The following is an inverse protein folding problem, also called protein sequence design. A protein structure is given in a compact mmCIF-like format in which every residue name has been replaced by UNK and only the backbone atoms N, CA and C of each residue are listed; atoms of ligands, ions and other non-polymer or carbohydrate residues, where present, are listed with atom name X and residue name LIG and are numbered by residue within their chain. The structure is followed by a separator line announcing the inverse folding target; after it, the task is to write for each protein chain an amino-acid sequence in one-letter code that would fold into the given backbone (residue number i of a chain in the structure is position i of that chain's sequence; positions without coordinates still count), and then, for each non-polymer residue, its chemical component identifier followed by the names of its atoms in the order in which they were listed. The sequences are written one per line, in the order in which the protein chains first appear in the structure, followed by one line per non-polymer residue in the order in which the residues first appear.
data_IF_823885152257
#
_entry.id   IF_823885152257
#
_cell.length_a   1.000
_cell.length_b   1.000
_cell.length_c   1.000
_cell.angle_alpha   90.00
_cell.angle_beta   90.00
_cell.angle_gamma   90.00
#
_symmetry.space_group_name_H-M   'P 1'
#
loop_
_entity.id
_entity.type
_entity.pdbx_description
1 polymer ?
#
# COMPACT_ATOMS: atom_id res chain seq x y z
N UNK A 1 -0.43 56.88 -17.48
CA UNK A 1 -2.10 55.97 -17.88
C UNK A 1 -1.54 54.73 -17.24
N UNK A 2 -0.86 53.80 -17.35
CA UNK A 2 -1.59 52.46 -16.92
C UNK A 2 -0.99 52.07 -15.25
N UNK A 3 -0.35 53.20 -14.99
CA UNK A 3 -0.04 53.36 -13.13
C UNK A 3 -0.87 54.00 -12.55
N UNK A 4 -1.87 55.31 -13.18
CA UNK A 4 -2.78 55.95 -12.86
C UNK A 4 -4.00 54.36 -12.53
N UNK A 5 -3.87 53.80 -13.37
CA UNK A 5 -5.25 52.92 -13.74
C UNK A 5 -5.22 51.96 -12.82
N UNK A 6 -4.02 51.62 -12.42
CA UNK A 6 -3.85 50.86 -11.30
C UNK A 6 -3.65 51.27 -9.88
N UNK A 7 -3.50 52.55 -9.38
CA UNK A 7 -3.44 53.68 -8.77
C UNK A 7 -4.68 53.62 -8.38
N UNK A 8 -5.75 54.02 -8.88
CA UNK A 8 -7.28 53.97 -8.68
C UNK A 8 -7.49 52.79 -7.99
N UNK A 9 -7.51 51.32 -8.93
CA UNK A 9 -7.78 50.31 -8.75
C UNK A 9 -7.42 49.26 -7.26
N UNK A 10 -6.29 50.15 -6.48
CA UNK A 10 -5.88 50.05 -5.29
C UNK A 10 -6.74 50.61 -4.16
N UNK A 11 -6.56 51.79 -4.41
CA UNK A 11 -7.44 52.82 -3.69
C UNK A 11 -9.48 52.87 -3.92
N UNK A 12 -9.65 52.02 -4.66
CA UNK A 12 -10.83 51.41 -5.03
C UNK A 12 -11.44 50.27 -4.62
N UNK A 13 -10.56 49.40 -4.25
CA UNK A 13 -10.47 48.12 -3.39
C UNK A 13 -9.92 48.50 -2.05
N UNK A 14 -11.21 47.89 -1.24
CA UNK A 14 -10.65 48.14 0.51
C UNK A 14 -9.49 47.93 0.86
N UNK A 15 -8.16 47.28 -0.21
CA UNK A 15 -6.81 46.86 0.62
C UNK A 15 -6.35 47.70 1.43
N UNK A 16 -5.84 48.89 1.24
CA UNK A 16 -4.91 50.17 1.74
C UNK A 16 -5.52 50.39 3.43
N UNK A 17 -7.20 50.16 3.92
CA UNK A 17 -7.15 50.62 5.00
C UNK A 17 -7.31 48.81 5.75
N UNK A 18 -7.11 47.80 5.07
CA UNK A 18 -7.02 46.43 5.27
C UNK A 18 -5.65 46.12 5.73
N UNK A 19 -4.83 46.15 4.83
CA UNK A 19 -3.28 46.50 5.37
C UNK A 19 -2.94 47.36 6.75
N UNK A 20 -3.58 48.45 6.46
CA UNK A 20 -3.16 49.23 7.73
C UNK A 20 -3.73 48.58 8.94
N UNK A 21 -5.03 47.79 9.10
CA UNK A 21 -5.61 47.46 10.21
C UNK A 21 -4.88 45.82 10.50
N UNK A 22 -4.33 45.57 9.71
CA UNK A 22 -3.18 44.06 9.61
C UNK A 22 -2.32 44.59 10.27
N UNK A 23 -1.20 45.59 10.08
CA UNK A 23 0.24 46.27 10.29
C UNK A 23 -0.10 46.31 11.32
N UNK A 24 -1.37 47.10 11.91
CA UNK A 24 -1.51 47.78 13.54
C UNK A 24 -1.80 46.66 14.67
N UNK A 25 -2.60 45.70 14.26
CA UNK A 25 -2.44 44.25 14.84
C UNK A 25 -1.36 43.65 14.83
N UNK A 26 -0.24 43.46 14.02
CA UNK A 26 0.92 42.80 14.03
C UNK A 26 1.59 43.79 14.45
N UNK A 27 1.94 45.04 14.83
CA UNK A 27 2.80 46.04 15.65
C UNK A 27 2.18 45.82 17.20
N UNK A 28 1.02 46.18 17.38
CA UNK A 28 0.48 45.69 19.01
C UNK A 28 0.86 44.54 19.18
N UNK A 29 0.85 43.81 18.65
CA UNK A 29 0.72 42.30 19.24
C UNK A 29 2.58 42.25 19.68
N UNK A 30 3.65 42.64 18.58
CA UNK A 30 5.04 43.07 18.96
C UNK A 30 5.40 43.67 20.09
N UNK A 31 4.96 44.77 19.95
CA UNK A 31 4.29 45.77 21.76
C UNK A 31 4.32 45.12 22.63
N UNK A 32 2.93 44.52 22.60
CA UNK A 32 2.61 43.28 23.93
C UNK A 32 3.68 42.80 24.75
N UNK A 33 4.09 41.78 23.15
CA UNK A 33 5.17 40.72 23.83
C UNK A 33 6.52 41.52 24.20
N UNK A 34 6.80 42.63 23.88
CA UNK A 34 8.09 43.23 24.01
C UNK A 34 8.00 44.14 25.85
N UNK A 35 6.76 44.22 25.69
CA UNK A 35 6.87 45.18 27.09
C UNK A 35 6.75 43.83 27.94
N UNK A 36 5.90 42.68 27.69
CA UNK A 36 6.44 41.67 28.51
C UNK A 36 7.03 40.71 29.06
N UNK A 37 8.79 41.05 28.07
CA UNK A 37 10.04 40.39 28.28
C UNK A 37 10.74 41.42 29.21
N UNK A 38 9.84 43.05 29.04
CA UNK A 38 10.83 43.66 29.51
C UNK A 38 10.25 44.08 31.21
N UNK A 39 9.06 43.80 31.57
CA UNK A 39 8.21 43.21 32.95
C UNK A 39 9.23 41.71 33.47
N UNK A 40 9.44 40.79 32.71
CA UNK A 40 9.91 39.61 33.19
C UNK A 40 11.27 40.37 33.20
N UNK A 41 12.23 40.95 32.40
CA UNK A 41 13.73 41.20 32.59
C UNK A 41 13.39 42.21 34.52
N UNK A 42 12.16 42.88 33.95
CA UNK A 42 12.34 43.83 35.27
C UNK A 42 12.02 43.33 37.22
N UNK A 43 11.40 42.38 36.77
CA UNK A 43 10.95 41.12 38.28
C UNK A 43 12.09 40.68 38.36
N UNK A 44 12.45 39.84 37.40
CA UNK A 44 14.13 38.82 37.65
C UNK A 44 15.47 39.51 38.29
N UNK A 45 15.23 40.55 37.55
CA UNK A 45 16.34 42.14 38.62
C UNK A 45 16.00 42.14 39.72
N UNK A 46 14.72 42.25 40.36
CA UNK A 46 14.34 42.67 41.64
C UNK A 46 14.07 41.44 42.65
N UNK A 47 14.18 40.45 42.14
CA UNK A 47 13.94 38.38 42.64
C UNK A 47 15.37 38.43 43.29
N UNK A 48 16.65 39.29 42.46
CA UNK A 48 18.31 38.93 42.73
C UNK A 48 18.51 40.13 43.62
N UNK A 49 17.62 40.86 44.07
CA UNK A 49 17.96 41.81 45.20
C UNK A 49 17.49 41.35 46.42
N UNK A 50 16.65 40.84 46.09
CA UNK A 50 16.23 40.16 47.94
C UNK A 50 16.55 38.57 48.62
N UNK A 51 17.62 38.02 48.47
CA UNK A 51 18.42 36.61 48.72
C UNK A 51 19.72 37.13 48.70
N UNK A 52 20.00 38.33 49.32
CA UNK A 52 20.97 38.25 50.71
C UNK A 52 20.54 38.82 52.05
N UNK A 53 19.67 38.47 52.99
CA UNK A 53 19.71 38.57 53.93
C UNK A 53 19.96 37.33 54.53
N UNK A 54 21.82 37.34 54.96
CA UNK A 54 22.43 36.02 55.58
C UNK A 54 21.58 36.63 57.27
N UNK A 55 21.29 35.40 57.25
CA UNK A 55 20.74 34.88 58.74
C UNK A 55 21.57 35.10 59.53
N UNK A 56 21.53 36.16 60.56
CA UNK A 56 23.14 36.36 61.69
C UNK A 56 22.30 35.58 62.90
N UNK A 57 22.74 34.34 63.28
CA UNK A 57 21.98 33.64 64.55
C UNK A 57 22.32 34.51 65.34
N UNK A 58 20.97 34.83 66.30
CA UNK A 58 21.53 35.63 67.76
C UNK A 58 22.67 34.53 68.15
N UNK A 59 23.48 35.09 68.96
CA UNK A 59 24.78 35.30 69.60
C UNK A 59 24.25 35.47 70.89
N UNK A 60 24.15 34.34 71.45
CA UNK A 60 23.58 34.12 73.41
C UNK A 60 24.44 35.08 73.93
N UNK A 61 23.79 35.95 74.78
CA UNK A 61 23.91 36.59 75.74
C UNK A 61 24.27 35.88 76.86
N UNK A 62 25.96 35.02 76.97
CA UNK A 62 26.16 34.31 77.91
C UNK A 62 27.70 34.44 77.95
N UNK A 63 28.38 35.17 77.69
CA UNK A 63 29.66 35.16 78.33
C UNK A 63 30.30 36.88 78.17
N UNK A 64 29.36 38.08 78.84
CA UNK A 64 30.36 38.88 79.45
C UNK A 64 29.87 38.52 81.45
N UNK A 65 31.53 38.21 81.77
CA UNK A 65 31.91 38.20 83.17
C UNK A 65 33.34 37.22 83.20
N UNK A 66 34.29 37.24 82.98
CA UNK A 66 35.59 37.23 83.60
C UNK A 66 36.65 38.11 83.32
N UNK A 67 37.02 38.86 83.98
CA UNK A 67 38.69 38.99 84.43
C UNK A 67 39.27 40.20 83.93
N UNK A 68 39.30 41.25 84.15
CA UNK A 68 40.06 42.43 83.46
C UNK A 68 40.78 41.95 84.82
N UNK A 69 42.25 41.46 84.39
CA UNK A 69 43.67 41.58 85.12
C UNK A 69 44.13 42.51 84.05
N UNK A 70 44.21 43.72 84.92
CA UNK A 70 45.18 45.24 84.44
C UNK A 70 47.09 43.97 84.01
N UNK A 71 47.42 44.10 82.70
CA UNK A 71 48.70 43.49 82.99
C UNK A 71 49.92 44.02 83.34
N UNK A 72 50.51 43.60 84.79
CA UNK A 72 51.64 43.76 85.05
C UNK A 72 52.87 44.42 84.38
N UNK A 73 52.87 45.83 84.22
CA UNK A 73 54.07 46.31 83.36
C UNK A 73 55.30 45.75 84.05
N UNK A 74 55.66 44.55 83.52
CA UNK A 74 57.35 44.07 84.14
C UNK A 74 57.90 44.86 83.05
N UNK A 75 59.18 45.25 83.65
CA UNK A 75 59.91 46.42 83.04
C UNK A 75 60.63 45.42 82.18
N UNK A 76 60.61 45.15 80.70
CA UNK A 76 61.23 44.79 79.61
C UNK A 76 62.23 45.30 79.18
N UNK A 77 63.30 44.37 79.79
CA UNK A 77 64.64 45.07 79.58
C UNK A 77 65.21 45.46 77.90
N UNK A 78 66.08 46.54 77.62
CA UNK A 78 66.18 46.83 76.51
C UNK A 78 66.96 45.50 75.54
N UNK A 79 66.87 44.27 75.63
CA UNK A 79 67.47 43.73 75.00
C UNK A 79 65.78 42.54 74.83
N UNK A 80 65.10 42.60 75.69
CA UNK A 80 63.86 41.56 75.51
C UNK A 80 63.30 42.50 73.95
N UNK A 81 63.46 43.66 74.14
CA UNK A 81 62.71 44.84 73.10
C UNK A 81 62.97 44.07 72.26
N UNK A 82 64.76 44.35 71.88
CA UNK A 82 65.33 43.88 70.49
C UNK A 82 65.09 43.08 69.60
N UNK A 83 64.80 41.51 70.56
CA UNK A 83 64.96 40.23 69.87
C UNK A 83 63.48 40.25 69.82
N UNK A 84 62.29 40.74 69.98
CA UNK A 84 60.62 40.65 69.86
C UNK A 84 60.65 41.63 68.93
N UNK A 85 61.17 42.77 68.39
CA UNK A 85 61.44 43.68 67.37
C UNK A 85 61.82 42.85 65.68
N UNK A 86 63.26 42.22 66.46
CA UNK A 86 63.72 41.45 65.55
C UNK A 86 62.52 40.12 64.68
N UNK A 87 62.06 39.14 65.84
CA UNK A 87 60.87 37.94 65.71
C UNK A 87 59.96 38.72 64.89
N UNK A 88 59.33 40.07 65.50
CA UNK A 88 57.94 40.78 64.48
C UNK A 88 58.47 40.84 63.46
N UNK A 89 59.74 42.02 63.00
CA UNK A 89 60.37 41.83 61.89
C UNK A 89 60.35 40.39 61.26
N UNK A 90 60.30 38.91 61.58
CA UNK A 90 60.63 38.05 60.80
C UNK A 90 59.39 37.47 60.48
N UNK A 91 58.39 37.32 61.39
CA UNK A 91 57.04 37.73 61.34
C UNK A 91 56.34 38.31 60.25
N UNK A 92 56.50 39.36 60.15
CA UNK A 92 56.36 40.17 59.19
C UNK A 92 56.16 39.91 57.87
N UNK A 93 57.69 39.91 57.47
CA UNK A 93 58.67 38.95 55.76
C UNK A 93 57.57 37.66 56.23
N UNK A 94 57.85 36.49 57.16
CA UNK A 94 56.93 35.59 56.54
C UNK A 94 55.14 36.11 56.28
N UNK A 95 54.64 36.75 56.80
CA UNK A 95 53.44 36.83 56.18
C UNK A 95 53.27 38.01 55.21
N UNK A 96 54.35 38.71 54.53
CA UNK A 96 54.82 39.38 52.96
C UNK A 96 54.88 38.30 51.97
N UNK A 97 55.58 37.19 52.68
CA UNK A 97 55.87 36.23 51.44
C UNK A 97 54.43 35.47 51.57
N UNK A 98 54.03 35.16 52.52
CA UNK A 98 52.22 33.80 52.12
C UNK A 98 51.49 34.85 51.61
N UNK A 99 51.43 36.34 51.77
CA UNK A 99 50.43 36.73 50.89
C UNK A 99 50.93 37.14 49.66
N UNK A 100 51.92 36.97 49.28
CA UNK A 100 52.91 36.82 47.78
C UNK A 100 52.15 35.72 47.60
N UNK A 101 52.20 34.75 47.99
CA UNK A 101 51.97 32.93 46.97
C UNK A 101 50.79 33.18 47.25
N UNK A 102 50.02 33.52 48.21
CA UNK A 102 48.70 33.36 48.07
C UNK A 102 48.14 34.13 46.72
N UNK A 103 48.42 35.48 46.88
CA UNK A 103 48.09 35.91 45.60
C UNK A 103 48.46 35.60 44.45
N UNK A 104 49.88 34.73 44.05
CA UNK A 104 50.39 34.41 42.99
C UNK A 104 49.23 33.06 42.98
N UNK A 105 48.38 31.73 43.79
CA UNK A 105 47.98 31.33 43.64
C UNK A 105 46.78 31.80 43.37
N UNK A 106 46.42 32.37 43.52
CA UNK A 106 44.65 33.58 42.94
C UNK A 106 44.63 33.41 41.52
N UNK A 107 45.65 34.26 40.89
CA UNK A 107 46.14 34.67 39.89
C UNK A 107 46.30 33.39 38.73
N UNK A 108 47.17 32.21 39.02
CA UNK A 108 47.21 31.04 38.77
C UNK A 108 45.51 30.23 38.44
N UNK A 109 44.86 30.21 39.44
CA UNK A 109 43.30 29.50 39.41
C UNK A 109 42.48 30.74 38.45
N UNK A 110 42.85 32.29 38.45
CA UNK A 110 41.69 32.82 37.67
C UNK A 110 42.39 32.58 36.55
N UNK A 111 43.72 32.71 35.71
CA UNK A 111 43.88 31.98 34.63
C UNK A 111 43.40 30.71 34.17
N UNK A 112 43.07 29.72 34.67
CA UNK A 112 42.64 28.64 34.64
C UNK A 112 41.27 28.20 34.70
N UNK A 113 40.69 29.41 35.59
CA UNK A 113 39.08 29.60 34.97
C UNK A 113 38.95 30.47 33.98
N UNK A 114 39.40 30.90 33.47
CA UNK A 114 39.95 31.90 32.07
C UNK A 114 39.72 30.81 31.10
N UNK A 115 41.21 30.09 31.07
CA UNK A 115 40.91 28.74 30.17
C UNK A 115 39.92 27.98 29.71
N UNK A 116 39.35 27.72 30.80
CA UNK A 116 38.37 26.48 30.68
C UNK A 116 36.93 27.76 30.68
N UNK A 117 36.86 28.99 30.68
CA UNK A 117 35.71 29.39 29.97
C UNK A 117 35.92 29.91 28.39
N UNK A 118 37.10 29.78 27.91
CA UNK A 118 37.34 29.89 26.31
C UNK A 118 37.32 28.57 25.78
N UNK A 119 37.63 27.11 26.63
CA UNK A 119 37.41 25.74 25.96
C UNK A 119 36.03 25.70 25.80
N UNK A 120 35.07 26.04 27.03
CA UNK A 120 33.53 25.78 27.05
C UNK A 120 32.94 26.89 25.98
N UNK A 121 33.41 28.22 25.74
CA UNK A 121 32.87 28.89 24.22
C UNK A 121 33.33 28.52 22.91
N UNK A 122 34.48 27.51 22.88
CA UNK A 122 34.43 27.50 21.42
C UNK A 122 34.10 26.04 21.35
N UNK A 123 33.76 24.62 22.37
CA UNK A 123 32.74 23.87 22.28
C UNK A 123 31.50 24.10 21.67
N UNK A 124 30.78 25.23 22.42
CA UNK A 124 29.77 25.93 22.02
C UNK A 124 29.55 26.76 20.67
N UNK A 125 30.38 27.01 20.07
CA UNK A 125 30.60 27.50 19.00
C UNK A 125 30.60 26.50 17.72
N UNK A 126 31.30 25.26 17.57
CA UNK A 126 31.20 24.10 17.07
C UNK A 126 29.43 23.43 17.32
N UNK A 127 29.44 23.23 18.49
CA UNK A 127 27.87 22.59 18.49
C UNK A 127 26.96 23.77 17.69
N UNK A 128 27.24 24.70 18.29
CA UNK A 128 26.56 26.01 17.40
C UNK A 128 26.16 25.69 15.61
N UNK A 129 27.78 25.32 14.95
CA UNK A 129 27.72 25.42 13.62
C UNK A 129 27.80 24.13 13.20
N UNK A 130 27.68 23.01 13.89
CA UNK A 130 27.40 21.44 13.52
C UNK A 130 25.29 21.66 13.98
N UNK A 131 24.68 22.55 14.09
CA UNK A 131 23.33 22.50 14.31
C UNK A 131 22.68 23.18 13.27
N UNK A 132 23.97 23.98 13.17
CA UNK A 132 23.42 25.49 11.88
C UNK A 132 23.40 24.19 10.15
N UNK A 133 24.40 23.23 10.21
CA UNK A 133 24.82 22.55 8.90
C UNK A 133 23.64 21.49 8.96
N UNK A 134 22.92 20.83 10.39
CA UNK A 134 22.12 20.08 10.23
C UNK A 134 21.09 20.17 9.82
N UNK A 135 20.29 21.94 9.97
CA UNK A 135 19.46 22.82 9.81
C UNK A 135 19.07 22.87 8.26
N UNK A 136 20.56 23.32 7.76
CA UNK A 136 20.70 23.78 5.98
C UNK A 136 20.54 22.54 5.37
N UNK A 137 20.86 21.04 6.23
CA UNK A 137 20.58 19.71 4.87
C UNK A 137 19.14 19.22 5.32
N UNK A 138 18.70 19.61 6.35
CA UNK A 138 17.06 19.56 6.56
C UNK A 138 16.18 19.98 5.59
N UNK A 139 16.86 21.13 5.21
CA UNK A 139 16.32 22.27 4.83
C UNK A 139 16.22 21.73 3.16
N UNK A 140 17.39 21.53 2.67
CA UNK A 140 17.45 20.95 1.17
C UNK A 140 16.69 19.49 0.88
N UNK A 141 17.08 18.76 2.27
CA UNK A 141 16.32 17.60 2.23
C UNK A 141 14.63 17.75 1.74
N UNK A 142 14.00 18.82 2.55
CA UNK A 142 13.02 19.43 2.39
C UNK A 142 12.37 19.41 1.25
N UNK A 143 13.30 20.55 0.64
CA UNK A 143 12.65 21.10 -0.74
C UNK A 143 13.18 20.02 -1.34
N UNK A 144 13.96 19.27 -1.63
CA UNK A 144 13.80 17.80 -2.51
C UNK A 144 12.74 17.21 -2.51
N UNK A 145 12.43 16.77 -1.35
CA UNK A 145 10.94 16.05 -0.65
C UNK A 145 9.56 16.78 -1.29
N UNK A 146 9.80 18.08 -1.90
CA UNK A 146 8.71 18.40 -2.13
C UNK A 146 9.06 18.58 -3.59
N UNK A 147 10.09 18.98 -4.25
CA UNK A 147 9.74 18.66 -5.70
C UNK A 147 9.77 17.62 -6.25
N UNK A 148 10.42 16.28 -5.56
CA UNK A 148 9.85 15.08 -5.80
C UNK A 148 8.53 14.54 -5.84
N UNK A 149 7.49 15.22 -4.75
CA UNK A 149 6.09 15.27 -4.18
C UNK A 149 5.10 16.45 -6.05
N UNK A 150 5.99 17.13 -6.29
CA UNK A 150 5.34 18.24 -7.17
C UNK A 150 5.40 17.19 -8.66
N UNK A 151 6.79 16.48 -9.26
CA UNK A 151 6.83 15.87 -10.34
C UNK A 151 6.06 14.89 -10.57
N UNK A 152 5.78 13.81 -9.28
CA UNK A 152 4.85 12.53 -8.73
C UNK A 152 3.13 13.61 -9.36
N UNK A 153 3.30 14.09 -8.70
CA UNK A 153 1.76 14.90 -9.33
C UNK A 153 1.78 15.47 -10.36
N UNK A 154 2.77 16.27 -11.56
CA UNK A 154 2.48 16.52 -12.72
C UNK A 154 2.50 15.21 -13.31
N UNK A 155 3.47 13.71 -13.18
CA UNK A 155 3.06 13.02 -14.11
C UNK A 155 1.78 12.31 -14.02
N UNK A 156 1.42 11.98 -13.04
CA UNK A 156 -0.07 11.92 -12.50
C UNK A 156 -1.10 12.87 -13.36
N UNK A 157 -1.08 13.82 -13.28
CA UNK A 157 -1.70 14.82 -14.23
C UNK A 157 -1.78 14.47 -15.81
N UNK A 158 -0.21 14.32 -16.29
CA UNK A 158 -0.33 13.68 -17.56
C UNK A 158 -0.71 12.79 -18.26
N UNK A 159 -0.50 11.71 -16.72
CA UNK A 159 -1.43 10.56 -17.14
C UNK A 159 -2.71 10.52 -17.24
N UNK A 160 -3.66 11.50 -16.02
CA UNK A 160 -5.13 11.66 -16.19
C UNK A 160 -5.54 12.14 -17.24
N UNK A 161 -4.82 13.41 -18.07
CA UNK A 161 -4.94 14.35 -18.69
C UNK A 161 -4.90 13.11 -20.54
N UNK A 162 -3.78 12.30 -20.37
CA UNK A 162 -3.63 11.48 -21.56
C UNK A 162 -4.71 10.32 -21.69
N UNK A 163 -5.20 9.60 -20.41
CA UNK A 163 -6.17 8.97 -20.35
C UNK A 163 -7.77 9.54 -21.14
N UNK A 164 -8.01 10.38 -20.27
CA UNK A 164 -8.61 11.50 -20.96
C UNK A 164 -9.21 11.74 -22.05
N UNK A 165 -7.97 12.31 -22.58
CA UNK A 165 -7.87 12.23 -23.95
C UNK A 165 -8.42 11.20 -24.83
N UNK A 166 -7.57 9.78 -24.83
CA UNK A 166 -7.84 8.66 -25.22
C UNK A 166 -9.52 8.43 -25.31
N UNK A 167 -10.49 8.32 -23.94
CA UNK A 167 -11.41 8.47 -23.61
C UNK A 167 -12.65 9.44 -24.71
N UNK A 168 -11.66 10.49 -24.74
CA UNK A 168 -13.43 11.34 -25.44
C UNK A 168 -12.61 10.92 -27.57
N UNK A 169 -11.33 11.07 -27.59
CA UNK A 169 -11.32 10.88 -29.04
C UNK A 169 -12.01 8.86 -29.19
N UNK A 170 -12.10 8.05 -28.18
CA UNK A 170 -12.41 6.45 -28.56
C UNK A 170 -14.55 7.12 -28.52
N UNK A 171 -14.80 7.98 -27.56
CA UNK A 171 -16.18 8.31 -28.02
C UNK A 171 -16.70 9.34 -29.09
N UNK A 172 -15.26 10.07 -29.43
CA UNK A 172 -15.80 10.59 -30.85
C UNK A 172 -15.65 9.84 -32.25
N UNK A 173 -14.54 9.02 -32.28
CA UNK A 173 -14.18 7.40 -33.30
C UNK A 173 -15.39 6.77 -33.14
N UNK A 174 -15.89 6.50 -32.17
CA UNK A 174 -17.36 5.86 -32.25
C UNK A 174 -18.66 5.98 -33.32
N UNK A 175 -18.76 5.41 -34.05
CA UNK A 175 -20.08 5.76 -34.99
C UNK A 175 -21.25 5.94 -33.98
N UNK A 176 -22.27 6.70 -34.71
CA UNK A 176 -23.19 6.53 -33.80
C UNK A 176 -24.35 4.97 -33.77
N UNK A 177 -25.23 4.84 -32.74
CA UNK A 177 -25.83 3.45 -32.94
C UNK A 177 -26.81 2.89 -33.97
N UNK A 178 -27.22 4.26 -34.28
CA UNK A 178 -28.13 3.94 -35.70
C UNK A 178 -27.53 3.33 -36.98
N UNK A 179 -26.13 4.01 -36.95
CA UNK A 179 -25.14 3.67 -38.20
C UNK A 179 -24.26 2.64 -38.32
N UNK A 180 -24.52 1.70 -36.51
CA UNK A 180 -23.83 0.08 -36.88
C UNK A 180 -25.09 -0.61 -36.66
N UNK A 181 -26.71 -0.16 -36.70
CA UNK A 181 -27.55 -0.45 -37.01
C UNK A 181 -27.45 -0.96 -37.99
N UNK A 182 -27.49 0.11 -39.27
CA UNK A 182 -27.60 0.14 -40.34
C UNK A 182 -26.74 -1.00 -41.14
N UNK A 183 -25.26 -0.34 -40.74
CA UNK A 183 -23.87 -1.57 -41.23
C UNK A 183 -24.27 -2.75 -41.18
N UNK A 184 -24.87 -3.20 -39.63
CA UNK A 184 -24.89 -4.63 -39.29
C UNK A 184 -26.47 -5.24 -40.14
N UNK A 185 -27.47 -4.21 -40.66
CA UNK A 185 -28.31 -4.96 -41.53
C UNK A 185 -28.17 -5.19 -43.28
N UNK A 186 -26.93 -4.57 -43.22
CA UNK A 186 -26.92 -4.01 -44.67
C UNK A 186 -25.62 -5.58 -44.88
N UNK A 187 -24.80 -6.09 -44.09
CA UNK A 187 -24.15 -6.80 -43.97
C UNK A 187 -24.84 -7.97 -44.04
N UNK A 188 -25.61 -8.17 -43.09
CA UNK A 188 -26.23 -9.50 -42.34
C UNK A 188 -27.26 -9.92 -42.93
N UNK A 189 -28.26 -8.78 -43.64
CA UNK A 189 -29.36 -9.14 -44.90
C UNK A 189 -29.24 -8.79 -45.99
N UNK A 190 -28.57 -7.34 -46.41
CA UNK A 190 -28.89 -6.75 -47.27
C UNK A 190 -27.87 -7.55 -48.95
N UNK A 191 -26.94 -8.08 -48.16
CA UNK A 191 -25.46 -8.28 -48.67
C UNK A 191 -25.62 -9.89 -49.16
N UNK A 192 -26.34 -10.90 -48.39
CA UNK A 192 -26.61 -12.08 -48.25
C UNK A 192 -27.55 -12.39 -49.07
N UNK A 193 -29.09 -11.69 -48.84
CA UNK A 193 -29.80 -11.26 -50.13
C UNK A 193 -29.12 -11.13 -51.60
N UNK A 194 -28.30 -9.83 -51.54
CA UNK A 194 -27.98 -9.67 -52.65
C UNK A 194 -27.05 -10.78 -53.22
N UNK A 195 -26.40 -11.34 -52.77
CA UNK A 195 -25.48 -12.70 -53.26
C UNK A 195 -26.26 -13.68 -53.91
N UNK A 196 -27.16 -13.89 -52.95
CA UNK A 196 -28.26 -15.08 -53.73
C UNK A 196 -28.82 -14.91 -54.82
N UNK A 197 -29.34 -13.38 -55.14
CA UNK A 197 -30.04 -13.01 -56.28
C UNK A 197 -28.94 -13.35 -57.23
N UNK A 198 -27.66 -12.54 -56.92
CA UNK A 198 -26.72 -12.59 -58.02
C UNK A 198 -26.33 -14.03 -58.58
N UNK A 199 -26.70 -15.21 -57.52
CA UNK A 199 -26.19 -16.42 -57.70
C UNK A 199 -27.43 -16.65 -58.72
N UNK A 200 -28.40 -17.02 -58.39
CA UNK A 200 -30.23 -17.26 -59.41
C UNK A 200 -29.38 -16.23 -60.31
N UNK A 201 -29.03 -15.29 -60.92
CA UNK A 201 -28.91 -14.68 -62.31
C UNK A 201 -27.76 -15.21 -62.90
N UNK A 202 -26.93 -15.97 -61.87
CA UNK A 202 -25.66 -16.48 -62.89
C UNK A 202 -26.57 -17.76 -63.25
N UNK A 203 -26.93 -18.44 -61.98
CA UNK A 203 -27.80 -20.20 -63.03
C UNK A 203 -28.55 -19.64 -63.73
N UNK A 204 -29.25 -18.77 -63.81
CA UNK A 204 -30.16 -18.21 -65.16
C UNK A 204 -29.23 -18.23 -66.28
N UNK A 205 -28.33 -17.45 -66.34
CA UNK A 205 -27.60 -16.92 -67.30
C UNK A 205 -26.43 -18.35 -68.08
N UNK A 206 -26.71 -19.53 -67.34
CA UNK A 206 -25.94 -20.35 -67.43
C UNK A 206 -26.94 -21.27 -68.24
N UNK A 207 -27.99 -21.45 -67.47
CA UNK A 207 -29.07 -21.95 -68.26
C UNK A 207 -29.61 -21.61 -69.95
N UNK A 208 -29.71 -19.76 -69.70
CA UNK A 208 -29.98 -19.75 -71.38
C UNK A 208 -28.59 -19.58 -71.99
N UNK A 209 -27.85 -19.80 -72.01
CA UNK A 209 -26.50 -19.93 -72.39
C UNK A 209 -26.61 -20.44 -73.56
N UNK A 210 -26.17 -20.41 -74.92
CA UNK A 210 -26.56 -21.26 -76.05
C UNK A 210 -25.01 -22.34 -76.49
N UNK A 211 -25.45 -23.46 -75.78
CA UNK A 211 -24.76 -24.68 -75.80
C UNK A 211 -23.40 -24.53 -77.02
N UNK A 212 -22.16 -24.46 -77.00
CA UNK A 212 -21.56 -24.35 -77.29
C UNK A 212 -21.30 -25.49 -78.14
N UNK A 213 -21.32 -25.76 -79.67
CA UNK A 213 -20.91 -26.80 -80.44
C UNK A 213 -19.54 -27.85 -80.04
N UNK A 214 -18.85 -26.95 -79.29
CA UNK A 214 -17.38 -27.73 -79.28
C UNK A 214 -17.92 -28.84 -77.97
N UNK A 215 -18.82 -28.08 -77.01
CA UNK A 215 -19.04 -28.62 -75.62
C UNK A 215 -20.22 -30.76 -75.85
N UNK A 216 -20.77 -30.10 -77.00
CA UNK A 216 -21.81 -31.41 -77.65
C UNK A 216 -21.05 -32.53 -78.30
N UNK A 217 -19.54 -31.75 -78.44
CA UNK A 217 -18.95 -32.73 -79.45
C UNK A 217 -17.98 -33.70 -77.92
N UNK A 218 -17.41 -32.93 -77.38
CA UNK A 218 -17.22 -33.52 -76.10
C UNK A 218 -18.10 -34.41 -75.14
N UNK A 219 -19.21 -34.22 -75.00
CA UNK A 219 -20.81 -35.13 -74.35
C UNK A 219 -20.33 -35.93 -75.65
N UNK A 220 -20.83 -36.08 -76.66
CA UNK A 220 -20.87 -37.07 -77.49
C UNK A 220 -19.58 -37.88 -76.91
N UNK A 221 -18.33 -37.69 -76.97
CA UNK A 221 -16.93 -38.27 -77.41
C UNK A 221 -16.90 -39.26 -75.87
N UNK A 222 -17.29 -38.27 -74.96
CA UNK A 222 -17.41 -38.95 -73.08
C UNK A 222 -18.09 -39.58 -73.28
N UNK A 223 -19.51 -39.97 -73.90
CA UNK A 223 -20.99 -40.83 -73.79
C UNK A 223 -20.17 -41.70 -74.47
N UNK A 224 -19.98 -42.22 -75.60
CA UNK A 224 -19.26 -43.07 -76.32
C UNK A 224 -17.90 -44.27 -75.89
N UNK A 225 -17.00 -42.79 -74.60
CA UNK A 225 -15.96 -43.45 -74.31
C UNK A 225 -16.40 -44.70 -72.58
N UNK A 226 -17.83 -43.90 -72.05
CA UNK A 226 -18.74 -44.55 -71.28
C UNK A 226 -18.60 -45.87 -71.84
N UNK A 227 -19.65 -45.98 -72.65
CA UNK A 227 -20.25 -46.85 -73.18
C UNK A 227 -19.19 -47.89 -73.43
N UNK A 228 -17.91 -47.52 -74.57
CA UNK A 228 -16.88 -48.16 -74.58
C UNK A 228 -16.69 -48.96 -73.41
N UNK A 229 -16.08 -48.29 -72.39
CA UNK A 229 -15.81 -48.70 -71.00
C UNK A 229 -16.57 -50.05 -69.87
N UNK A 230 -18.14 -49.52 -70.49
CA UNK A 230 -18.75 -50.51 -70.10
C UNK A 230 -18.87 -52.15 -70.65
N UNK A 231 -18.68 -51.83 -72.10
CA UNK A 231 -18.57 -52.56 -72.85
C UNK A 231 -17.69 -53.75 -72.48
N UNK A 232 -16.36 -52.98 -72.52
CA UNK A 232 -15.22 -53.61 -72.24
C UNK A 232 -15.24 -54.11 -70.63
N UNK A 233 -16.03 -53.73 -69.70
CA UNK A 233 -16.47 -54.11 -68.25
C UNK A 233 -17.05 -55.13 -68.31
N UNK A 234 -17.87 -55.04 -69.21
CA UNK A 234 -19.27 -56.52 -69.54
C UNK A 234 -18.47 -57.95 -70.14
N UNK A 235 -17.41 -57.42 -71.08
CA UNK A 235 -16.45 -58.60 -71.70
C UNK A 235 -15.35 -59.23 -70.71
N UNK A 236 -14.63 -58.44 -70.04
CA UNK A 236 -14.01 -58.72 -69.08
C UNK A 236 -14.77 -59.67 -68.22
N UNK A 237 -15.74 -58.85 -67.74
CA UNK A 237 -17.30 -59.96 -66.73
C UNK A 237 -17.35 -61.26 -67.39
N UNK A 238 -17.65 -61.37 -67.99
CA UNK A 238 -18.36 -62.38 -68.65
C UNK A 238 -16.90 -63.41 -69.22
N UNK A 239 -15.74 -62.93 -69.34
CA UNK A 239 -14.11 -63.79 -69.47
C UNK A 239 -14.37 -64.05 -68.28
N UNK A 240 -14.13 -63.36 -67.10
CA UNK A 240 -13.70 -63.44 -65.99
C UNK A 240 -14.83 -64.83 -65.25
N UNK A 241 -16.05 -64.58 -65.66
CA UNK A 241 -17.18 -65.49 -65.33
C UNK A 241 -17.00 -66.94 -66.12
N UNK A 242 -16.65 -66.53 -67.20
CA UNK A 242 -15.91 -68.29 -67.96
C UNK A 242 -14.89 -68.94 -67.38
N UNK A 243 -14.31 -67.79 -67.07
CA UNK A 243 -12.77 -68.82 -66.25
C UNK A 243 -13.05 -69.22 -64.74
N UNK A 244 -14.23 -68.45 -63.84
CA UNK A 244 -14.71 -69.02 -62.88
C UNK A 244 -15.35 -69.89 -62.86
N UNK A 245 -16.24 -70.45 -64.08
CA UNK A 245 -17.38 -71.16 -64.28
C UNK A 245 -16.10 -72.65 -64.42
N UNK A 246 -14.78 -72.07 -65.70
CA UNK A 246 -14.23 -73.85 -65.51
C UNK A 246 -13.39 -73.62 -64.30
N UNK A 247 -12.61 -72.80 -63.31
CA UNK A 247 -12.14 -73.25 -62.36
C UNK A 247 -12.93 -73.92 -61.22
N UNK A 248 -14.51 -73.60 -61.17
CA UNK A 248 -15.61 -74.40 -60.63
C UNK A 248 -15.54 -75.40 -60.96
N UNK A 249 -15.80 -75.60 -62.51
CA UNK A 249 -15.93 -77.02 -62.82
C UNK A 249 -14.77 -77.91 -62.91
N UNK A 250 -13.71 -77.44 -62.67
CA UNK A 250 -11.98 -78.03 -62.04
C UNK A 250 -12.11 -78.19 -60.55
N UNK A 251 -12.38 -76.95 -59.68
CA UNK A 251 -12.83 -76.88 -58.31
C UNK A 251 -13.62 -78.19 -58.35
N UNK A 252 -14.75 -78.16 -58.81
CA UNK A 252 -16.11 -79.31 -58.24
C UNK A 252 -15.75 -80.37 -58.20
N UNK A 253 -14.42 -80.86 -59.18
CA UNK A 253 -13.81 -82.37 -59.53
C UNK A 253 -12.37 -82.67 -58.00
N UNK A 254 -12.17 -81.19 -57.77
CA UNK A 254 -11.67 -81.07 -56.80
C UNK A 254 -11.93 -81.50 -55.30
N UNK A 255 -13.34 -81.13 -55.05
CA UNK A 255 -13.73 -80.37 -54.43
C UNK A 255 -14.05 -81.62 -52.54
N UNK A 256 -12.92 -81.10 -51.73
CA UNK A 256 -13.00 -82.04 -50.79
C UNK A 256 -13.47 -81.41 -49.51
N UNK A 257 -14.36 -82.41 -49.02
CA UNK A 257 -15.89 -81.45 -47.89
C UNK A 257 -14.81 -80.82 -46.68
N UNK A 258 -13.28 -81.00 -46.62
CA UNK A 258 -12.72 -80.30 -45.81
C UNK A 258 -12.90 -78.95 -46.48
N UNK A 259 -12.94 -78.37 -47.54
CA UNK A 259 -12.83 -76.95 -48.48
C UNK A 259 -14.14 -76.03 -47.83
N UNK A 260 -15.45 -77.49 -47.50
CA UNK A 260 -16.66 -76.79 -47.62
C UNK A 260 -16.71 -76.02 -45.96
N UNK A 261 -16.56 -77.57 -44.96
CA UNK A 261 -16.27 -76.75 -44.03
C UNK A 261 -15.33 -75.91 -43.61
N UNK A 262 -14.34 -75.38 -44.17
CA UNK A 262 -13.63 -74.13 -43.66
C UNK A 262 -14.33 -72.85 -43.91
N UNK A 263 -15.16 -72.76 -45.28
CA UNK A 263 -16.35 -71.94 -45.30
C UNK A 263 -17.07 -71.70 -44.96
N UNK A 264 -17.56 -72.78 -44.30
CA UNK A 264 -18.74 -72.17 -42.97
C UNK A 264 -18.06 -71.96 -41.66
N UNK A 265 -16.79 -72.64 -41.62
CA UNK A 265 -16.36 -71.64 -40.28
C UNK A 265 -15.73 -70.37 -40.84
N UNK A 266 -14.80 -70.19 -42.02
CA UNK A 266 -15.04 -68.86 -41.91
C UNK A 266 -16.26 -67.80 -41.73
N UNK A 267 -17.20 -68.33 -42.40
CA UNK A 267 -18.55 -67.45 -42.58
C UNK A 267 -19.17 -67.57 -40.99
N UNK A 268 -18.74 -68.06 -40.39
CA UNK A 268 -19.15 -68.25 -38.69
C UNK A 268 -18.55 -67.41 -37.84
N UNK A 269 -17.34 -67.46 -38.15
CA UNK A 269 -16.79 -66.39 -37.59
C UNK A 269 -16.42 -65.07 -38.05
N UNK A 270 -16.95 -64.98 -39.23
CA UNK A 270 -17.39 -63.54 -39.81
C UNK A 270 -18.42 -62.75 -38.95
N UNK A 271 -19.23 -63.64 -39.31
CA UNK A 271 -20.78 -63.27 -38.06
C UNK A 271 -20.70 -63.07 -36.94
N UNK A 272 -19.79 -63.71 -35.87
CA UNK A 272 -19.86 -63.67 -34.48
C UNK A 272 -18.61 -62.67 -34.77
N UNK A 273 -17.86 -62.27 -35.06
CA UNK A 273 -17.12 -60.89 -34.93
C UNK A 273 -18.14 -59.97 -35.31
N UNK A 274 -18.55 -59.36 -36.50
CA UNK A 274 -19.84 -59.09 -36.92
C UNK A 274 -20.74 -58.32 -35.38
N UNK A 275 -21.45 -59.47 -35.07
CA UNK A 275 -22.06 -59.74 -33.69
C UNK A 275 -21.50 -58.92 -32.35
N UNK A 276 -20.64 -59.50 -31.98
CA UNK A 276 -19.22 -59.41 -31.15
C UNK A 276 -19.04 -57.38 -31.83
N UNK A 277 -19.16 -56.64 -32.73
CA UNK A 277 -18.91 -55.40 -33.03
C UNK A 277 -19.87 -54.69 -32.38
N UNK A 278 -21.12 -55.18 -32.96
CA UNK A 278 -22.51 -54.80 -32.25
C UNK A 278 -22.59 -54.43 -30.98
N UNK A 279 -22.52 -55.17 -29.87
CA UNK A 279 -22.60 -55.58 -28.76
C UNK A 279 -21.50 -54.35 -28.44
N UNK A 280 -20.15 -54.30 -28.72
CA UNK A 280 -19.43 -53.75 -28.18
C UNK A 280 -20.09 -51.91 -28.54
N UNK A 281 -20.34 -51.51 -29.74
CA UNK A 281 -20.98 -50.03 -30.20
C UNK A 281 -22.22 -50.03 -28.86
N UNK A 282 -23.38 -51.20 -28.50
CA UNK A 282 -24.33 -50.82 -27.71
C UNK A 282 -24.04 -50.42 -26.12
N UNK A 283 -22.38 -51.14 -25.88
CA UNK A 283 -21.64 -51.30 -24.37
C UNK A 283 -21.69 -49.68 -24.32
N UNK A 284 -20.65 -49.30 -25.78
CA UNK A 284 -20.08 -47.62 -25.77
C UNK A 284 -21.73 -46.56 -25.50
N UNK A 285 -22.55 -46.59 -26.20
CA UNK A 285 -23.75 -45.97 -26.51
C UNK A 285 -24.45 -46.28 -24.95
N UNK A 286 -24.73 -47.26 -24.21
CA UNK A 286 -25.36 -47.31 -22.88
C UNK A 286 -24.70 -46.56 -21.79
N UNK A 287 -22.78 -46.96 -22.06
CA UNK A 287 -22.31 -45.68 -21.14
C UNK A 287 -22.19 -44.60 -21.75
N UNK A 288 -22.47 -44.20 -22.93
CA UNK A 288 -22.37 -42.38 -23.03
C UNK A 288 -23.34 -41.93 -22.26
N UNK A 289 -24.63 -42.98 -22.92
CA UNK A 289 -26.33 -42.21 -22.32
C UNK A 289 -26.08 -42.15 -20.91
N UNK A 290 -25.81 -42.68 -20.06
CA UNK A 290 -25.26 -42.80 -18.75
C UNK A 290 -24.19 -41.81 -18.34
N UNK A 291 -23.16 -41.50 -19.23
CA UNK A 291 -22.27 -40.63 -18.35
C UNK A 291 -23.22 -38.93 -18.82
N UNK A 292 -24.16 -39.06 -19.65
CA UNK A 292 -24.27 -38.21 -19.85
C UNK A 292 -26.04 -37.85 -19.09
N UNK A 293 -26.77 -38.94 -18.54
CA UNK A 293 -27.66 -39.02 -17.41
C UNK A 293 -26.89 -38.16 -15.98
N UNK A 294 -25.66 -38.89 -15.91
CA UNK A 294 -24.95 -38.58 -14.60
C UNK A 294 -24.31 -37.07 -14.88
N UNK A 295 -24.20 -36.53 -15.88
CA UNK A 295 -23.66 -35.39 -15.94
C UNK A 295 -25.00 -34.34 -15.82
N UNK A 296 -26.00 -34.70 -16.22
CA UNK A 296 -27.05 -33.80 -16.13
C UNK A 296 -27.98 -33.81 -14.83
N UNK A 297 -27.69 -34.81 -13.52
CA UNK A 297 -28.06 -35.09 -12.32
C UNK A 297 -27.00 -34.78 -11.77
N UNK A 298 -25.63 -35.14 -11.55
CA UNK A 298 -24.60 -34.62 -11.21
C UNK A 298 -23.80 -33.59 -11.32
N UNK A 299 -24.92 -32.26 -12.19
CA UNK A 299 -23.98 -31.28 -12.41
C UNK A 299 -23.21 -30.44 -11.35
N UNK A 300 -22.11 -30.35 -11.42
CA UNK A 300 -21.55 -29.86 -10.45
C UNK A 300 -21.85 -28.44 -10.30
N UNK A 301 -22.61 -27.77 -8.98
CA UNK A 301 -22.88 -26.73 -9.06
C UNK A 301 -21.50 -25.79 -8.43
N UNK A 302 -21.05 -24.62 -8.76
CA UNK A 302 -20.14 -24.05 -8.90
C UNK A 302 -20.58 -22.62 -8.15
N UNK A 303 -20.28 -22.55 -6.94
CA UNK A 303 -20.45 -21.57 -5.47
C UNK A 303 -20.11 -20.21 -6.63
N UNK A 304 -20.96 -19.19 -6.48
CA UNK A 304 -20.56 -17.85 -7.30
C UNK A 304 -18.70 -17.34 -6.36
N UNK A 305 -18.72 -17.87 -5.40
CA UNK A 305 -17.37 -17.54 -4.79
C UNK A 305 -16.37 -18.30 -5.58
N UNK A 306 -16.63 -18.84 -6.01
CA UNK A 306 -15.49 -19.66 -6.71
C UNK A 306 -15.28 -19.50 -8.58
N UNK A 307 -16.41 -19.35 -8.49
CA UNK A 307 -16.89 -18.83 -10.08
C UNK A 307 -16.03 -17.34 -10.51
N UNK A 308 -16.16 -16.17 -9.38
CA UNK A 308 -15.25 -15.32 -8.88
C UNK A 308 -13.91 -15.23 -8.81
N UNK A 309 -13.27 -16.02 -8.07
CA UNK A 309 -12.22 -16.66 -7.94
C UNK A 309 -11.39 -17.22 -9.50
N UNK A 310 -12.01 -18.27 -10.00
CA UNK A 310 -11.79 -18.64 -11.31
C UNK A 310 -11.17 -17.68 -12.37
N UNK A 311 -12.67 -16.77 -12.47
CA UNK A 311 -12.17 -15.45 -13.33
C UNK A 311 -11.22 -14.70 -12.79
N UNK A 312 -11.19 -14.27 -11.95
CA UNK A 312 -9.89 -13.78 -11.02
C UNK A 312 -8.57 -14.77 -11.23
N UNK A 313 -8.19 -15.76 -11.28
CA UNK A 313 -7.18 -16.83 -11.49
C UNK A 313 -7.13 -16.87 -13.18
N UNK A 314 -8.22 -16.75 -14.07
CA UNK A 314 -7.79 -16.83 -15.74
C UNK A 314 -7.44 -15.13 -16.16
N UNK A 315 -7.97 -14.40 -15.65
CA UNK A 315 -7.16 -12.93 -15.65
C UNK A 315 -6.15 -12.72 -15.18
N UNK A 316 -5.45 -13.38 -14.00
CA UNK A 316 -4.13 -13.34 -13.63
C UNK A 316 -3.13 -14.58 -14.93
N UNK A 317 -3.91 -15.52 -15.62
CA UNK A 317 -3.36 -16.14 -16.29
C UNK A 317 -2.74 -15.14 -17.76
N UNK A 318 -4.02 -14.56 -17.77
CA UNK A 318 -3.93 -13.35 -19.40
C UNK A 318 -2.64 -12.76 -19.35
N UNK A 319 -2.20 -12.02 -18.12
CA UNK A 319 -0.80 -11.23 -18.14
C UNK A 319 -0.05 -12.01 -18.61
N UNK A 320 0.80 -12.10 -19.40
CA UNK A 320 2.12 -12.36 -19.44
C UNK A 320 3.05 -12.24 -18.44
N UNK A 321 3.25 -13.53 -18.02
CA UNK A 321 4.35 -13.92 -16.01
C UNK A 321 5.68 -13.59 -16.87
N UNK A 322 6.34 -12.65 -17.07
CA UNK A 322 7.58 -12.67 -17.06
C UNK A 322 8.15 -13.65 -16.82
N UNK A 323 8.80 -14.77 -16.84
CA UNK A 323 9.39 -16.09 -16.37
C UNK A 323 10.97 -15.36 -16.38
N UNK A 324 11.19 -15.17 -15.10
CA UNK A 324 12.70 -14.91 -14.53
C UNK A 324 13.02 -16.32 -15.10
N UNK A 325 13.95 -15.96 -16.05
CA UNK A 325 15.11 -16.68 -16.58
C UNK A 325 15.91 -16.69 -15.29
N UNK A 326 15.97 -18.36 -14.66
CA UNK A 326 16.74 -18.93 -13.18
C UNK A 326 17.98 -19.40 -14.40
N UNK A 327 19.14 -18.68 -14.44
CA UNK A 327 20.33 -18.93 -14.53
C UNK A 327 20.88 -20.56 -15.92
N UNK A 328 21.10 -20.49 -16.52
CA UNK A 328 21.41 -21.41 -17.78
C UNK A 328 23.03 -21.43 -17.10
N UNK A 329 23.10 -22.61 -16.04
CA UNK A 329 23.92 -23.20 -15.44
C UNK A 329 24.34 -24.36 -14.51
N UNK A 330 23.63 -25.46 -15.16
CA UNK A 330 23.41 -27.15 -14.80
C UNK A 330 23.53 -28.00 -15.99
N UNK A 331 24.65 -28.09 -16.26
CA UNK A 331 25.68 -29.24 -17.68
C UNK A 331 25.42 -30.38 -16.32
N UNK A 332 23.82 -31.08 -16.80
CA UNK A 332 24.21 -32.38 -16.75
C UNK A 332 23.34 -33.10 -17.71
N UNK A 333 23.87 -33.51 -19.01
CA UNK A 333 24.26 -34.46 -19.84
C UNK A 333 22.89 -35.90 -19.13
N UNK A 334 21.89 -36.25 -19.61
CA UNK A 334 21.47 -37.33 -20.02
C UNK A 334 20.77 -37.30 -21.31
N UNK A 335 21.03 -38.07 -22.54
CA UNK A 335 20.45 -38.13 -23.90
C UNK A 335 19.66 -39.54 -23.00
N UNK A 336 18.04 -39.08 -23.60
CA UNK A 336 17.31 -40.11 -23.99
C UNK A 336 16.42 -39.55 -25.31
N UNK A 337 16.28 -40.22 -26.28
CA UNK A 337 16.14 -39.99 -27.37
C UNK A 337 14.46 -40.39 -27.17
N UNK A 338 13.42 -40.14 -28.06
CA UNK A 338 12.50 -40.84 -28.63
C UNK A 338 10.76 -40.60 -28.47
N UNK A 339 10.50 -40.11 -29.06
CA UNK A 339 8.79 -40.88 -29.08
C UNK A 339 7.40 -40.28 -28.63
N UNK A 340 6.64 -39.47 -29.64
CA UNK A 340 5.45 -39.28 -29.66
C UNK A 340 4.92 -40.40 -28.75
N UNK A 341 4.17 -39.86 -27.60
CA UNK A 341 2.88 -40.67 -26.78
C UNK A 341 2.57 -39.79 -26.21
N UNK A 342 0.99 -39.62 -26.59
CA UNK A 342 -0.15 -39.05 -25.85
C UNK A 342 0.28 -39.07 -24.62
N UNK A 343 -0.35 -38.34 -23.60
CA UNK A 343 -0.36 -37.48 -22.49
C UNK A 343 -2.08 -38.40 -21.90
N UNK A 344 -1.41 -39.54 -21.79
CA UNK A 344 -2.70 -40.49 -20.76
C UNK A 344 -1.76 -40.24 -19.36
N UNK A 345 -2.46 -39.53 -17.97
CA UNK A 345 -1.92 -39.34 -16.75
C UNK A 345 -2.00 -41.22 -16.40
N UNK A 346 -0.68 -41.54 -16.36
CA UNK A 346 -0.65 -42.83 -15.70
C UNK A 346 -0.68 -42.27 -13.89
N UNK A 347 -1.88 -42.81 -13.47
CA UNK A 347 -1.87 -42.54 -12.09
C UNK A 347 -0.67 -43.36 -11.26
N UNK A 348 -0.12 -43.01 -10.42
CA UNK A 348 0.80 -43.88 -10.05
C UNK A 348 0.36 -44.23 -8.78
N UNK A 349 -0.01 -45.95 -8.60
CA UNK A 349 0.10 -46.68 -7.11
C UNK A 349 0.54 -46.49 -6.47
N UNK A 350 0.04 -45.61 -5.21
CA UNK A 350 0.55 -45.39 -3.96
C UNK A 350 0.39 -47.05 -3.16
N UNK A 351 1.73 -47.15 -3.12
CA UNK A 351 2.15 -48.04 -2.02
C UNK A 351 1.12 -48.12 -0.95
N UNK A 352 0.28 -49.16 -0.15
CA UNK A 352 -0.03 -49.18 1.31
C UNK A 352 0.92 -49.26 2.19
N UNK A 353 0.56 -48.03 3.22
CA UNK A 353 1.41 -47.89 4.25
C UNK A 353 1.92 -49.31 5.09
N UNK A 354 3.22 -49.10 5.37
CA UNK A 354 3.61 -50.50 6.08
C UNK A 354 3.22 -50.51 7.70
N UNK A 355 2.18 -50.92 8.14
CA UNK A 355 1.34 -50.61 9.68
C UNK A 355 2.55 -51.37 10.68
N UNK A 356 3.75 -51.46 10.57
CA UNK A 356 5.00 -52.22 11.66
C UNK A 356 5.27 -50.41 12.20
N UNK A 357 5.60 -49.59 10.98
CA UNK A 357 5.97 -48.06 11.51
C UNK A 357 4.96 -47.33 12.02
N UNK A 358 5.49 -46.63 13.52
CA UNK A 358 4.69 -46.18 14.00
C UNK A 358 4.88 -44.40 12.79
N UNK A 359 3.83 -43.34 12.42
CA UNK A 359 3.49 -42.86 12.14
C UNK A 359 4.09 -41.78 12.42
N UNK A 360 5.11 -40.71 12.20
CA UNK A 360 5.86 -39.63 12.84
C UNK A 360 4.95 -38.66 13.10
N UNK A 361 5.17 -37.87 14.14
CA UNK A 361 4.39 -37.23 15.05
C UNK A 361 3.80 -36.00 13.33
N UNK A 362 2.17 -35.73 13.25
CA UNK A 362 2.05 -34.97 12.79
C UNK A 362 2.28 -33.69 12.93
N UNK A 363 3.22 -33.01 11.79
CA UNK A 363 4.05 -31.80 11.90
C UNK A 363 2.87 -30.58 11.92
N UNK A 364 2.72 -30.24 13.44
CA UNK A 364 1.63 -29.22 13.59
C UNK A 364 1.27 -28.00 12.40
N UNK A 365 0.60 -28.01 11.90
CA UNK A 365 0.47 -27.01 10.54
C UNK A 365 0.62 -25.55 10.66
N UNK A 366 1.29 -24.89 10.49
CA UNK A 366 1.95 -23.43 11.03
C UNK A 366 0.91 -22.52 10.29
N UNK A 367 -0.52 -22.94 11.67
CA UNK A 367 -1.47 -21.65 10.83
C UNK A 367 -1.25 -20.22 10.64
N UNK A 368 -1.21 -20.29 9.05
CA UNK A 368 -0.81 -18.95 8.59
C UNK A 368 -1.89 -18.10 9.16
N UNK A 369 -1.44 -17.21 10.06
CA UNK A 369 -2.24 -16.07 10.86
C UNK A 369 -1.87 -15.04 9.90
N UNK A 370 -2.67 -14.81 9.49
CA UNK A 370 -2.76 -13.20 7.84
C UNK A 370 -2.96 -12.30 9.06
N UNK A 371 -1.73 -11.84 9.84
CA UNK A 371 -1.70 -10.26 10.32
C UNK A 371 -2.55 -9.40 10.22
N UNK A 372 -3.07 -9.07 8.80
CA UNK A 372 -4.09 -7.93 8.57
C UNK A 372 -5.72 -8.75 8.51
N UNK A 373 -5.92 -9.95 8.50
CA UNK A 373 -7.70 -10.22 8.57
C UNK A 373 -7.06 -9.86 10.54
N UNK A 374 -6.37 -10.81 11.08
CA UNK A 374 -6.69 -9.95 12.42
C UNK A 374 -6.57 -8.79 13.13
N UNK A 375 -5.61 -8.09 12.93
CA UNK A 375 -5.77 -6.44 12.57
C UNK A 375 -7.27 -5.83 12.49
N UNK A 376 -7.38 -6.47 11.58
CA UNK A 376 -8.89 -6.18 10.71
C UNK A 376 -10.43 -6.34 11.56
N UNK A 377 -9.89 -7.76 12.16
CA UNK A 377 -10.34 -7.92 12.91
C UNK A 377 -10.77 -7.30 15.01
N UNK A 378 -9.85 -6.89 15.12
CA UNK A 378 -9.13 -6.02 16.07
C UNK A 378 -9.58 -4.78 16.35
N UNK A 379 -9.41 -4.20 14.88
CA UNK A 379 -10.35 -2.83 15.01
C UNK A 379 -12.02 -2.65 14.57
N UNK A 380 -12.11 -3.77 14.69
CA UNK A 380 -14.10 -4.49 14.31
C UNK A 380 -14.41 -4.79 15.73
N UNK A 381 -13.59 -5.33 16.82
CA UNK A 381 -13.73 -5.73 17.89
C UNK A 381 -13.43 -4.27 18.87
N UNK A 382 -12.56 -3.80 18.50
CA UNK A 382 -12.66 -2.62 18.91
C UNK A 382 -13.05 -1.24 17.72
N UNK A 383 -14.70 -1.87 17.89
CA UNK A 383 -15.19 -0.71 17.19
C UNK A 383 -15.09 0.85 17.56
N UNK A 384 -15.41 1.76 16.52
CA UNK A 384 -14.65 3.14 16.94
C UNK A 384 -15.95 3.34 17.90
N UNK A 385 -15.09 3.36 19.46
CA UNK A 385 -15.56 4.06 21.00
C UNK A 385 -15.40 5.54 20.31
N UNK A 386 -16.35 6.30 19.29
CA UNK A 386 -16.51 7.80 19.81
C UNK A 386 -16.62 7.80 21.28
N UNK A 387 -15.80 8.05 22.15
CA UNK A 387 -15.75 7.99 23.55
C UNK A 387 -16.76 9.35 23.49
N UNK A 388 -18.09 9.32 23.64
CA UNK A 388 -18.19 10.91 24.27
C UNK A 388 -17.95 11.35 24.75
N UNK A 389 -16.92 12.25 24.97
CA UNK A 389 -16.59 13.16 26.13
C UNK A 389 -17.40 14.26 26.65
N UNK A 390 -18.83 13.58 27.31
CA UNK A 390 -19.59 14.17 27.86
C UNK A 390 -19.48 14.67 29.12
N UNK A 391 -18.55 16.37 28.98
CA UNK A 391 -17.61 16.82 30.11
C UNK A 391 -18.58 17.46 30.64
N UNK A 392 -19.56 17.60 30.24
CA UNK A 392 -20.83 18.79 31.05
C UNK A 392 -21.76 17.85 31.95
N UNK A 393 -21.66 16.62 32.04
CA UNK A 393 -21.66 15.34 33.07
C UNK A 393 -20.87 15.29 33.88
N UNK A 394 -20.18 15.33 34.16
CA UNK A 394 -18.49 15.37 34.68
C UNK A 394 -18.33 16.27 35.48
N UNK A 395 -18.67 17.44 35.07
CA UNK A 395 -18.39 19.04 35.78
C UNK A 395 -19.37 19.08 37.21
N UNK A 396 -20.66 18.16 36.89
CA UNK A 396 -21.60 18.79 37.66
C UNK A 396 -21.01 17.58 38.67
N UNK A 397 -20.77 16.45 38.55
CA UNK A 397 -20.21 15.30 39.37
C UNK A 397 -19.19 15.73 40.55
N UNK A 398 -18.37 16.75 39.72
CA UNK A 398 -17.45 16.59 40.58
C UNK A 398 -17.27 17.93 41.66
N UNK A 399 -16.74 17.80 42.52
CA UNK A 399 -16.71 18.88 43.76
C UNK A 399 -15.38 19.33 43.85
N UNK A 400 -15.58 20.67 42.75
CA UNK A 400 -14.41 21.58 42.66
C UNK A 400 -13.50 21.94 43.85
N UNK A 401 -13.98 21.97 44.69
CA UNK A 401 -12.85 22.45 45.75
C UNK A 401 -11.87 21.39 46.44
N UNK A 402 -12.34 20.14 45.62
CA UNK A 402 -10.79 18.69 45.95
C UNK A 402 -9.92 18.75 44.48
N UNK A 403 -8.32 18.89 45.08
CA UNK A 403 -7.49 19.20 44.30
C UNK A 403 -6.83 17.79 43.21
N UNK A 404 -7.39 16.87 44.27
CA UNK A 404 -6.91 15.38 43.39
C UNK A 404 -8.09 15.71 42.32
N UNK A 405 -9.45 16.08 42.14
CA UNK A 405 -10.67 15.82 41.13
C UNK A 405 -10.34 17.28 40.48
N UNK A 406 -9.82 18.25 40.90
CA UNK A 406 -9.78 19.20 39.90
C UNK A 406 -8.33 18.69 38.95
N UNK A 407 -7.96 18.46 39.11
CA UNK A 407 -6.14 18.20 38.64
C UNK A 407 -6.70 16.86 37.53
N UNK A 408 -7.85 15.83 37.17
CA UNK A 408 -8.41 14.54 36.93
C UNK A 408 -9.00 15.67 35.96
N UNK A 409 -10.24 16.43 36.33
CA UNK A 409 -10.69 17.81 35.07
C UNK A 409 -10.02 18.09 34.25
N UNK A 410 -8.97 18.52 34.97
CA UNK A 410 -7.48 19.28 33.89
C UNK A 410 -7.20 18.03 32.87
N UNK A 411 -6.46 16.94 33.43
CA UNK A 411 -5.79 15.75 32.39
C UNK A 411 -7.03 15.63 31.59
N UNK A 412 -8.04 15.81 31.55
CA UNK A 412 -9.50 15.37 30.86
C UNK A 412 -9.74 16.32 30.09
N UNK A 413 -9.28 17.89 30.18
CA UNK A 413 -10.15 18.93 29.19
C UNK A 413 -8.81 18.92 28.15
N UNK A 414 -7.35 18.79 28.68
CA UNK A 414 -6.55 18.60 27.62
C UNK A 414 -6.38 17.39 26.59
N UNK A 415 -7.07 16.37 27.10
CA UNK A 415 -7.54 15.59 26.15
C UNK A 415 -8.05 15.59 25.24
N UNK A 416 -9.39 16.07 25.32
CA UNK A 416 -10.33 16.81 24.61
C UNK A 416 -9.83 17.99 23.60
N UNK A 417 -8.97 18.71 23.92
CA UNK A 417 -8.21 19.64 23.15
C UNK A 417 -7.48 19.14 22.06
N UNK A 418 -6.58 18.26 22.80
CA UNK A 418 -6.09 17.14 21.87
C UNK A 418 -6.75 16.89 20.70
N UNK A 419 -7.82 15.96 20.94
CA UNK A 419 -9.24 15.64 19.98
C UNK A 419 -9.25 16.50 19.36
N UNK A 420 -10.02 17.84 19.50
CA UNK A 420 -10.27 19.31 18.95
C UNK A 420 -8.86 19.22 18.17
N UNK A 421 -8.20 19.45 18.44
CA UNK A 421 -6.83 20.00 17.57
C UNK A 421 -6.62 18.76 16.22
N UNK A 422 -7.22 18.07 16.72
CA UNK A 422 -6.93 16.63 15.61
C UNK A 422 -8.68 16.49 14.70
N UNK A 423 -9.51 16.64 15.08
CA UNK A 423 -10.70 16.94 14.38
C UNK A 423 -10.55 18.14 13.06
N UNK A 424 -10.16 19.41 13.38
CA UNK A 424 -9.58 20.06 13.64
C UNK A 424 -8.88 20.31 12.10
N UNK A 425 -7.80 19.67 11.47
CA UNK A 425 -7.63 19.59 11.11
C UNK A 425 -7.71 18.46 9.92
N UNK A 426 -8.63 17.95 10.16
CA UNK A 426 -9.64 17.11 9.50
C UNK A 426 -10.32 17.43 8.88
N UNK A 427 -11.40 18.57 9.82
CA UNK A 427 -12.44 19.57 8.96
C UNK A 427 -11.87 20.20 7.98
N UNK A 428 -10.26 20.96 8.37
CA UNK A 428 -10.23 21.97 7.23
C UNK A 428 -9.68 21.06 5.88
N UNK A 429 -9.50 19.56 5.81
CA UNK A 429 -9.25 19.00 4.61
C UNK A 429 -10.23 18.90 4.10
N UNK A 430 -11.61 18.82 4.77
CA UNK A 430 -12.84 18.14 4.19
C UNK A 430 -13.89 18.35 4.05
N UNK A 431 -13.22 20.27 3.98
CA UNK A 431 -14.97 21.34 4.10
C UNK A 431 -15.76 21.45 2.27
N UNK A 432 -15.66 20.30 1.83
CA UNK A 432 -16.78 19.84 0.79
C UNK A 432 -17.64 18.56 0.52
N UNK A 433 -17.47 18.02 1.08
CA UNK A 433 -18.45 17.03 1.63
C UNK A 433 -19.49 17.54 2.61
N UNK A 434 -20.53 16.87 2.43
CA UNK A 434 -22.30 17.34 2.91
C UNK A 434 -22.39 17.08 4.76
N UNK A 435 -21.18 15.99 4.62
CA UNK A 435 -21.34 15.66 6.12
C UNK A 435 -20.32 16.40 6.98
N UNK A 436 -19.79 17.04 6.40
CA UNK A 436 -18.87 18.26 7.26
C UNK A 436 -19.04 19.37 8.27
N UNK A 437 -20.84 19.19 7.85
CA UNK A 437 -21.68 20.64 8.68
C UNK A 437 -21.49 19.17 10.35
N UNK A 438 -22.36 18.29 10.24
CA UNK A 438 -22.61 17.65 11.27
C UNK A 438 -21.38 17.15 11.87
N UNK A 439 -20.75 16.70 11.64
CA UNK A 439 -18.72 17.09 12.32
C UNK A 439 -18.45 18.59 12.84
N UNK A 440 -18.91 19.48 11.93
CA UNK A 440 -18.48 20.69 12.59
C UNK A 440 -19.13 21.12 13.58
N UNK A 441 -20.31 20.47 13.71
CA UNK A 441 -21.05 21.00 14.96
C UNK A 441 -20.47 20.41 15.99
N UNK A 442 -20.55 19.14 15.67
CA UNK A 442 -20.07 18.14 16.93
C UNK A 442 -18.51 18.96 17.65
N UNK A 443 -17.72 19.46 16.75
CA UNK A 443 -16.82 19.64 17.21
C UNK A 443 -17.10 21.06 17.72
N UNK A 444 -18.07 22.42 17.26
CA UNK A 444 -18.51 23.31 18.29
C UNK A 444 -18.56 22.40 19.75
N UNK A 445 -19.48 21.41 19.69
CA UNK A 445 -20.08 21.36 20.97
C UNK A 445 -18.67 20.38 21.85
N UNK A 446 -17.71 19.86 21.43
CA UNK A 446 -16.42 20.04 22.09
C UNK A 446 -15.81 20.96 22.23
N UNK A 447 -15.84 21.71 21.55
CA UNK A 447 -15.15 23.06 21.66
C UNK A 447 -15.93 23.87 23.57
N UNK A 448 -17.31 24.22 23.25
CA UNK A 448 -17.94 24.47 23.92
C UNK A 448 -18.29 24.30 25.12
N UNK A 449 -17.51 22.87 25.05
CA UNK A 449 -17.63 21.99 26.79
C UNK A 449 -16.43 21.99 27.31
N UNK A 450 -15.11 22.27 26.37
CA UNK A 450 -13.62 22.52 26.92
C UNK A 450 -13.67 23.70 27.30
N UNK A 451 -14.08 24.69 26.89
CA UNK A 451 -14.25 26.20 27.30
C UNK A 451 -14.78 26.32 28.82
N UNK A 452 -16.19 25.83 28.61
CA UNK A 452 -16.91 25.62 29.86
C UNK A 452 -16.49 24.68 31.20
N UNK A 453 -15.62 23.88 31.28
CA UNK A 453 -14.62 22.78 32.09
C UNK A 453 -13.51 24.01 32.52
N UNK A 454 -12.84 24.62 31.23
CA UNK A 454 -11.49 25.52 31.60
C UNK A 454 -11.91 26.56 32.50
N UNK A 455 -13.08 27.46 32.16
CA UNK A 455 -13.76 29.05 33.26
C UNK A 455 -13.98 28.44 34.30
N UNK A 456 -15.04 26.83 34.35
CA UNK A 456 -15.45 26.26 35.73
C UNK A 456 -13.90 25.90 36.65
N UNK A 457 -13.26 25.78 36.58
CA UNK A 457 -11.66 25.28 37.23
C UNK A 457 -11.17 26.36 37.32
N UNK A 458 -11.58 27.68 36.63
CA UNK A 458 -10.76 29.17 36.65
C UNK A 458 -10.87 29.23 38.10
N UNK A 459 -12.61 29.60 37.76
CA UNK A 459 -13.64 30.03 39.07
C UNK A 459 -13.48 29.18 39.75
N UNK A 460 -13.31 28.28 40.69
CA UNK A 460 -12.88 27.36 41.42
C UNK A 460 -11.86 27.36 41.82
N UNK A 461 -10.39 28.20 41.06
CA UNK A 461 -8.75 28.21 41.65
C UNK A 461 -9.34 29.64 42.75
N UNK A 462 -10.33 30.94 41.59
CA UNK A 462 -10.20 32.14 42.39
C UNK A 462 -11.07 32.29 43.89
N UNK A 463 -11.80 31.71 43.79
CA UNK A 463 -12.96 31.26 45.04
C UNK A 463 -11.94 30.59 46.72
N UNK A 464 -10.97 29.91 46.26
CA UNK A 464 -10.04 29.33 46.92
C UNK A 464 -9.00 30.43 47.47
N UNK A 465 -8.39 31.52 47.12
CA UNK A 465 -7.61 32.42 46.90
C UNK A 465 -8.11 33.92 47.65
#
# INVERSE_FOLDING_TARGET
MATDYLKRAIEASYFLPYITDITKDATQEVFVKVCNILKMKYYLKHKRSKSSKKETKPITEERRNSISEKPVKREETPETRKEKAKEIKRLLKKLQKEKSERHRKLQELDEEAKRKLDEDIELEEILKQKREEEMKKERINNTLKRREKEEKHKKEFENWKNLTEKEYKNVISQKYLHEKLEESYITQIVMPELEKKKAELAQKRLLFQPINRGEIIEHARRHDDIIKDLQARREKEALSQSIDLQYHQIAKSFHSKAQDALKEEEKRLKEEKDKEELEKKQRIEKKNQYAELVKELYRPTVDEFKRQEMKLLVEKLKLPVRKKLYGINSANTYEVSTANGSVTEKHRRKWSKNPMVPEPPQKKEIKKIDFLAEMRILRRSQGSVTRKYDLEKELMSYDLHDEDKTQKLIEKTDLVDKEISRKERILSSKLAHPKSIDFADELNDMIISSIKAKLAIVNASVDLS
#
